data_IF_417028159807
#
_entry.id   IF_417028159807
#
_cell.length_a   1.000
_cell.length_b   1.000
_cell.length_c   1.000
_cell.angle_alpha   90.00
_cell.angle_beta   90.00
_cell.angle_gamma   90.00
#
_symmetry.space_group_name_H-M   'P 1'
#
loop_
_entity.id
_entity.type
_entity.pdbx_description
1 polymer ?
#
# COMPACT_ATOMS: atom_id res chain seq x y z
N UNK A 1 28.22 -12.94 -8.15
CA UNK A 1 28.79 -13.46 -9.19
C UNK A 1 29.65 -12.85 -10.27
N UNK A 2 30.78 -12.64 -10.31
CA UNK A 2 31.83 -12.04 -11.22
C UNK A 2 31.83 -11.83 -12.64
N UNK A 3 31.55 -11.02 -13.05
CA UNK A 3 31.48 -11.05 -14.96
C UNK A 3 30.00 -11.60 -15.17
N UNK A 4 29.50 -11.27 -15.10
CA UNK A 4 27.56 -11.54 -15.26
C UNK A 4 27.02 -10.37 -15.12
N UNK A 5 26.21 -10.59 -16.03
CA UNK A 5 25.10 -9.25 -16.54
C UNK A 5 24.14 -8.85 -15.14
N UNK A 6 24.25 -7.58 -14.59
CA UNK A 6 23.36 -7.62 -13.85
C UNK A 6 21.77 -7.85 -13.96
N UNK A 7 21.51 -7.40 -15.23
CA UNK A 7 19.63 -7.86 -15.13
C UNK A 7 19.91 -9.31 -14.99
N UNK A 8 20.58 -10.01 -15.64
CA UNK A 8 20.16 -11.77 -15.26
C UNK A 8 20.40 -11.79 -13.50
N UNK A 9 21.57 -11.59 -12.79
CA UNK A 9 22.02 -11.30 -11.77
C UNK A 9 21.14 -11.40 -10.76
N UNK A 10 20.14 -9.87 -10.95
CA UNK A 10 19.65 -9.07 -9.75
C UNK A 10 17.98 -9.23 -10.21
N UNK A 11 17.64 -9.45 -11.49
CA UNK A 11 16.65 -9.25 -12.17
C UNK A 11 15.68 -10.89 -12.45
N UNK A 12 16.81 -11.50 -13.20
CA UNK A 12 16.70 -12.92 -13.74
C UNK A 12 15.69 -12.42 -15.07
N UNK A 13 16.42 -11.60 -15.88
CA UNK A 13 16.16 -11.18 -17.01
C UNK A 13 17.51 -12.10 -17.97
N UNK A 14 16.56 -12.24 -19.58
CA UNK A 14 17.97 -12.10 -20.08
C UNK A 14 18.53 -10.87 -20.83
N UNK A 15 17.93 -9.84 -20.99
CA UNK A 15 17.95 -8.72 -21.71
C UNK A 15 18.08 -7.38 -20.82
N UNK A 16 18.52 -6.45 -20.80
CA UNK A 16 18.72 -5.01 -20.23
C UNK A 16 17.88 -4.35 -19.57
N UNK A 17 17.16 -4.25 -18.04
CA UNK A 17 16.17 -3.77 -17.91
C UNK A 17 15.42 -2.59 -18.08
N UNK A 18 13.90 -2.79 -18.92
CA UNK A 18 13.66 -1.60 -19.19
C UNK A 18 13.55 -0.16 -18.81
N UNK A 19 13.71 -0.70 -17.32
CA UNK A 19 13.71 0.22 -16.19
C UNK A 19 15.28 1.07 -16.01
N UNK A 20 16.40 0.48 -16.54
CA UNK A 20 17.62 0.44 -16.26
C UNK A 20 17.82 2.17 -16.68
N UNK A 21 18.21 2.10 -14.81
CA UNK A 21 18.87 4.00 -14.76
C UNK A 21 19.99 4.40 -15.30
N UNK A 22 21.03 3.22 -15.75
CA UNK A 22 22.13 3.84 -16.48
C UNK A 22 22.59 5.29 -17.12
N UNK A 23 21.73 5.81 -18.22
CA UNK A 23 21.72 6.47 -19.06
C UNK A 23 21.25 7.94 -17.95
N UNK A 24 20.65 8.17 -16.44
CA UNK A 24 20.37 8.80 -15.82
C UNK A 24 21.94 9.21 -14.98
N UNK A 25 22.93 8.54 -15.09
CA UNK A 25 23.59 8.27 -13.75
C UNK A 25 25.05 9.11 -14.02
N UNK A 26 25.41 10.13 -12.98
CA UNK A 26 26.11 10.73 -12.95
C UNK A 26 27.03 10.75 -11.84
N UNK A 27 28.82 11.50 -12.16
CA UNK A 27 29.12 11.37 -10.70
C UNK A 27 29.18 12.03 -9.90
N UNK A 28 28.45 12.99 -9.45
CA UNK A 28 28.44 13.96 -8.57
C UNK A 28 26.81 13.77 -7.40
N UNK A 29 25.91 13.52 -7.86
CA UNK A 29 24.91 13.12 -7.11
C UNK A 29 24.68 11.63 -7.37
N UNK A 30 23.74 11.33 -5.95
CA UNK A 30 22.85 10.03 -7.06
C UNK A 30 21.52 9.56 -7.35
N UNK A 31 21.38 9.12 -8.15
CA UNK A 31 20.12 9.01 -8.47
C UNK A 31 19.19 8.10 -7.52
N UNK A 32 18.19 8.14 -6.95
CA UNK A 32 17.48 7.69 -5.90
C UNK A 32 16.53 7.23 -6.35
N UNK A 33 16.21 5.95 -6.49
CA UNK A 33 14.51 5.56 -6.84
C UNK A 33 14.17 4.63 -5.99
N UNK A 34 12.93 3.95 -6.22
CA UNK A 34 12.46 2.72 -5.68
C UNK A 34 11.88 1.73 -6.39
N UNK A 35 11.99 0.46 -5.99
CA UNK A 35 12.22 -0.76 -6.91
C UNK A 35 11.49 -2.29 -6.05
N UNK A 36 10.10 -2.74 -6.32
CA UNK A 36 10.07 -3.97 -6.12
C UNK A 36 10.64 -4.87 -7.16
N UNK A 37 11.52 -5.43 -6.10
CA UNK A 37 11.87 -7.10 -6.68
C UNK A 37 11.21 -7.90 -7.02
N UNK A 38 10.76 -8.27 -8.33
CA UNK A 38 9.68 -9.30 -8.43
C UNK A 38 10.23 -10.68 -8.39
N UNK A 39 11.61 -10.85 -8.00
CA UNK A 39 12.02 -12.17 -7.84
C UNK A 39 12.12 -12.23 -6.18
N UNK A 40 12.52 -11.23 -5.33
CA UNK A 40 12.62 -11.30 -3.91
C UNK A 40 11.39 -10.96 -3.17
N UNK A 41 9.96 -9.79 -4.11
CA UNK A 41 9.21 -9.74 -3.35
C UNK A 41 9.38 -8.44 -2.69
N UNK A 42 10.58 -7.95 -2.31
CA UNK A 42 11.31 -6.95 -1.21
C UNK A 42 11.23 -5.72 -1.81
N UNK A 43 11.28 -4.71 -1.49
CA UNK A 43 10.57 -3.14 -2.00
C UNK A 43 12.11 -2.60 -1.23
N UNK A 44 12.61 -1.90 -2.08
CA UNK A 44 14.31 -1.36 -2.03
C UNK A 44 14.18 -0.07 -2.42
N UNK A 45 14.61 0.94 -1.51
CA UNK A 45 15.46 2.39 -1.65
C UNK A 45 17.31 2.41 -2.48
N UNK A 46 17.03 2.18 -3.99
CA UNK A 46 18.18 2.50 -4.48
C UNK A 46 19.02 3.72 -4.49
N UNK A 47 20.18 3.80 -4.81
CA UNK A 47 20.91 4.71 -4.88
C UNK A 47 22.30 4.16 -5.69
N UNK A 48 21.64 5.06 -6.88
CA UNK A 48 22.88 4.64 -8.09
C UNK A 48 23.64 5.68 -8.22
N UNK A 49 24.90 5.87 -8.77
CA UNK A 49 26.29 6.87 -9.41
C UNK A 49 27.28 6.18 -9.63
N UNK A 50 27.65 6.69 -11.07
CA UNK A 50 29.26 6.95 -11.20
C UNK A 50 30.42 6.78 -10.41
N UNK A 51 31.17 5.83 -10.36
CA UNK A 51 32.42 6.20 -9.82
C UNK A 51 33.40 5.72 -10.52
N UNK A 52 34.70 6.40 -10.32
CA UNK A 52 36.20 5.95 -10.44
C UNK A 52 36.58 4.82 -9.65
N UNK A 53 36.64 3.55 -10.29
CA UNK A 53 37.26 2.22 -9.68
C UNK A 53 38.59 2.00 -10.53
N UNK A 54 40.02 1.88 -9.87
CA UNK A 54 41.11 1.51 -10.53
C UNK A 54 40.74 1.92 -11.71
N UNK A 55 40.62 2.97 -12.15
CA UNK A 55 41.44 3.91 -13.43
C UNK A 55 39.81 3.63 -14.07
N UNK A 56 38.74 2.65 -13.98
CA UNK A 56 37.65 2.64 -15.20
C UNK A 56 36.30 3.52 -14.67
N UNK A 57 35.11 3.75 -14.93
CA UNK A 57 34.22 4.56 -14.67
C UNK A 57 33.16 3.00 -14.57
N UNK A 58 32.77 2.98 -12.78
CA UNK A 58 31.70 2.12 -12.91
C UNK A 58 30.54 2.59 -12.10
N UNK A 59 29.30 1.74 -12.54
CA UNK A 59 28.17 2.00 -11.66
C UNK A 59 28.17 1.74 -10.21
N UNK A 60 28.29 2.33 -9.10
CA UNK A 60 27.99 1.81 -7.96
C UNK A 60 26.37 1.82 -7.38
N UNK A 61 25.67 1.17 -6.80
CA UNK A 61 24.69 0.84 -6.75
C UNK A 61 24.28 0.39 -4.47
N UNK A 62 23.71 1.35 -4.08
CA UNK A 62 23.34 1.18 -2.78
C UNK A 62 21.72 0.40 -2.56
N UNK A 63 20.95 -0.47 -2.40
CA UNK A 63 20.08 -1.44 -1.90
C UNK A 63 20.08 -1.24 -0.51
N UNK A 64 18.99 -0.37 -0.21
CA UNK A 64 18.31 -0.56 1.26
C UNK A 64 16.97 -1.36 1.25
N UNK A 65 16.51 -2.38 1.58
CA UNK A 65 15.67 -3.09 2.05
C UNK A 65 14.53 -2.06 2.87
N UNK A 66 13.67 -1.56 2.26
CA UNK A 66 12.70 -0.64 3.35
C UNK A 66 11.19 -1.46 3.20
N UNK A 67 10.89 -2.47 2.91
CA UNK A 67 9.42 -3.92 2.82
C UNK A 67 9.27 -3.36 3.94
N UNK A 68 10.14 -3.70 5.49
CA UNK A 68 9.17 -3.43 6.45
C UNK A 68 8.64 -2.43 6.99
N UNK A 69 9.25 -1.50 6.61
CA UNK A 69 9.41 -0.03 7.31
C UNK A 69 7.93 0.70 6.16
N UNK A 70 7.73 0.40 4.93
CA UNK A 70 6.48 0.41 3.71
C UNK A 70 5.60 -0.17 4.48
N UNK A 71 5.49 -1.77 4.83
CA UNK A 71 4.85 -2.54 5.58
C UNK A 71 4.00 -1.48 6.75
N UNK A 72 4.86 -1.19 7.60
CA UNK A 72 4.55 -0.42 9.10
C UNK A 72 4.00 0.90 8.34
N UNK A 73 4.23 1.72 7.56
CA UNK A 73 3.93 2.73 7.02
C UNK A 73 2.53 2.85 6.60
N UNK A 74 2.06 1.48 5.86
CA UNK A 74 0.70 1.07 5.51
C UNK A 74 -0.07 0.87 6.55
N UNK A 75 0.01 -0.31 7.25
CA UNK A 75 -0.57 -0.83 8.46
C UNK A 75 -0.91 0.66 9.66
N UNK A 76 0.17 1.61 9.80
CA UNK A 76 -0.27 3.03 10.35
C UNK A 76 -1.72 3.92 9.49
N UNK A 77 -1.49 3.99 8.25
CA UNK A 77 -2.34 4.88 7.27
C UNK A 77 -3.46 3.52 7.57
N UNK A 78 -3.99 2.35 7.40
CA UNK A 78 -4.65 1.76 7.54
C UNK A 78 -5.49 1.96 8.86
N UNK A 79 -4.72 1.61 9.53
CA UNK A 79 -5.32 2.00 11.23
C UNK A 79 -5.67 3.66 11.10
N UNK A 80 -5.58 4.41 10.79
CA UNK A 80 -5.52 5.59 10.93
C UNK A 80 -6.64 6.11 10.02
N UNK A 81 -6.92 5.66 8.76
CA UNK A 81 -8.11 5.53 7.83
C UNK A 81 -9.32 4.98 8.76
N UNK A 82 -9.05 3.98 9.54
CA UNK A 82 -10.33 3.21 10.62
C UNK A 82 -10.11 4.08 11.49
N UNK A 83 -9.95 4.67 12.32
CA UNK A 83 -10.00 5.20 13.50
C UNK A 83 -10.64 6.85 12.94
N UNK A 84 -10.48 7.30 12.09
CA UNK A 84 -11.27 8.27 10.82
C UNK A 84 -12.70 7.82 11.09
N UNK A 85 -13.15 6.81 10.27
CA UNK A 85 -14.15 6.04 9.80
C UNK A 85 -15.53 6.03 11.66
N UNK A 86 -14.45 5.75 12.47
CA UNK A 86 -14.71 5.50 13.62
C UNK A 86 -15.85 6.56 14.04
N UNK A 87 -14.78 7.92 14.10
CA UNK A 87 -15.24 8.98 14.44
C UNK A 87 -16.07 9.28 13.45
N UNK A 88 -16.25 9.44 12.45
CA UNK A 88 -17.29 9.83 11.33
C UNK A 88 -18.29 9.02 11.98
N UNK A 89 -18.52 7.83 12.09
CA UNK A 89 -19.56 7.24 12.50
C UNK A 89 -20.16 7.40 14.02
N UNK A 90 -19.61 7.83 14.95
CA UNK A 90 -19.76 8.38 16.04
C UNK A 90 -20.88 9.81 15.89
N UNK A 91 -20.30 10.68 14.86
CA UNK A 91 -20.66 12.22 14.58
C UNK A 91 -22.03 11.84 13.90
N UNK A 92 -22.08 10.58 13.13
CA UNK A 92 -23.21 10.56 12.02
C UNK A 92 -24.46 10.11 12.93
N UNK A 93 -24.34 8.96 14.20
CA UNK A 93 -25.17 9.28 15.40
C UNK A 93 -25.98 10.55 15.91
N UNK A 94 -25.01 11.42 15.97
CA UNK A 94 -25.20 12.63 16.87
C UNK A 94 -26.02 13.41 15.88
N UNK A 95 -25.70 13.64 14.71
CA UNK A 95 -25.74 14.52 14.09
C UNK A 95 -27.48 13.85 13.09
N UNK A 96 -27.42 12.88 13.04
CA UNK A 96 -28.50 12.20 11.73
C UNK A 96 -30.33 12.46 12.61
N UNK A 97 -31.08 13.01 11.87
CA UNK A 97 -32.42 12.84 12.52
C UNK A 97 -32.81 12.05 13.16
N UNK A 98 -32.83 10.33 12.22
CA UNK A 98 -33.02 9.23 12.48
C UNK A 98 -32.19 8.13 12.87
N UNK A 99 -32.06 7.19 13.79
CA UNK A 99 -31.22 6.02 13.76
C UNK A 99 -31.45 5.35 12.83
N UNK A 100 -32.36 5.04 11.94
CA UNK A 100 -32.23 4.12 10.14
C UNK A 100 -31.53 5.37 9.62
N UNK A 101 -31.46 6.58 9.79
CA UNK A 101 -30.75 7.35 9.06
C UNK A 101 -29.47 7.32 8.91
N UNK A 102 -29.05 7.39 10.58
CA UNK A 102 -27.39 7.10 10.72
C UNK A 102 -26.91 5.91 10.40
N UNK A 103 -27.63 4.70 10.52
CA UNK A 103 -27.35 3.30 9.59
C UNK A 103 -26.97 3.13 8.83
N UNK A 104 -28.16 3.76 7.23
CA UNK A 104 -27.74 4.15 5.92
C UNK A 104 -26.21 4.57 6.04
N UNK A 105 -26.35 5.45 6.46
CA UNK A 105 -25.33 6.62 6.43
C UNK A 105 -23.56 5.67 6.72
N UNK A 106 -23.89 4.82 8.06
CA UNK A 106 -22.77 4.16 8.78
C UNK A 106 -22.29 3.16 7.59
N UNK A 107 -23.20 2.47 7.32
CA UNK A 107 -22.82 0.93 6.06
C UNK A 107 -22.17 1.86 4.63
N UNK A 108 -23.08 2.65 4.04
CA UNK A 108 -21.90 3.34 2.75
C UNK A 108 -20.74 3.21 3.62
N UNK A 109 -20.48 4.19 4.24
CA UNK A 109 -18.95 4.55 4.91
C UNK A 109 -18.31 3.25 4.79
N UNK A 110 -18.74 2.18 5.70
CA UNK A 110 -18.33 0.68 5.87
C UNK A 110 -18.01 -0.08 4.44
N UNK A 111 -18.83 0.08 3.58
CA UNK A 111 -18.70 -0.74 2.14
C UNK A 111 -17.67 0.37 1.51
N UNK A 112 -17.46 1.89 1.39
CA UNK A 112 -16.76 2.50 0.23
C UNK A 112 -15.01 1.83 1.29
N UNK A 113 -15.40 2.07 3.17
CA UNK A 113 -13.72 1.52 3.20
C UNK A 113 -13.24 -0.03 3.17
N UNK A 114 -14.23 -0.55 3.23
CA UNK A 114 -13.50 -2.19 3.07
C UNK A 114 -13.72 -2.67 1.96
N UNK A 115 -13.90 -2.12 0.82
CA UNK A 115 -14.58 -2.26 -0.57
C UNK A 115 -15.42 -3.26 -0.96
N UNK A 116 -16.03 -3.10 0.02
CA UNK A 116 -17.57 -4.60 0.28
C UNK A 116 -18.67 -4.04 -0.88
N UNK A 117 -18.90 -5.17 -1.66
CA UNK A 117 -20.02 -5.03 -2.56
C UNK A 117 -21.58 -4.55 -1.54
N UNK A 118 -21.73 -5.08 -0.62
CA UNK A 118 -22.86 -5.18 0.00
C UNK A 118 -22.54 -4.86 1.77
N UNK A 119 -23.34 -4.08 2.20
CA UNK A 119 -23.06 -4.10 4.05
C UNK A 119 -24.19 -4.21 4.57
N UNK A 120 -24.78 -4.72 5.39
CA UNK A 120 -26.15 -5.27 6.42
C UNK A 120 -25.81 -5.10 7.93
N UNK A 121 -26.89 -4.67 8.19
CA UNK A 121 -27.33 -4.86 10.01
C UNK A 121 -28.71 -5.51 10.07
N UNK A 122 -28.74 -6.18 10.84
CA UNK A 122 -29.93 -7.59 11.31
C UNK A 122 -30.13 -7.07 12.53
N UNK A 123 -30.96 -6.97 13.10
CA UNK A 123 -31.82 -6.54 13.90
C UNK A 123 -32.58 -7.56 14.54
N UNK A 124 -32.29 -8.81 16.12
CA UNK A 124 -33.61 -9.48 16.63
C UNK A 124 -34.21 -8.74 17.53
N UNK A 125 -35.21 -8.94 17.46
CA UNK A 125 -36.29 -8.56 18.52
C UNK A 125 -36.52 -10.15 19.70
N UNK A 126 -36.20 -9.91 20.86
CA UNK A 126 -36.66 -11.01 21.45
C UNK A 126 -38.09 -10.56 21.98
N UNK A 127 -39.12 -11.41 21.54
CA UNK A 127 -40.63 -10.69 21.56
C UNK A 127 -41.79 -11.69 21.09
N UNK A 128 -42.26 -12.80 21.06
CA UNK A 128 -43.24 -13.75 20.61
C UNK A 128 -43.52 -13.81 19.26
N UNK A 129 -42.98 -12.80 18.15
CA UNK A 129 -43.02 -13.41 17.08
C UNK A 129 -41.87 -13.51 16.22
N UNK A 130 -41.19 -14.32 15.82
CA UNK A 130 -39.41 -14.40 15.04
C UNK A 130 -40.09 -13.60 13.79
N UNK A 131 -40.39 -12.21 13.64
CA UNK A 131 -39.88 -11.54 12.60
C UNK A 131 -38.75 -10.74 12.63
N UNK A 132 -37.85 -10.90 11.80
CA UNK A 132 -36.82 -10.23 11.60
C UNK A 132 -37.29 -8.95 10.66
N UNK A 133 -36.61 -7.95 10.97
CA UNK A 133 -36.20 -6.57 10.57
C UNK A 133 -35.66 -6.12 10.21
N UNK A 134 -35.11 -6.48 8.71
CA UNK A 134 -34.08 -6.21 7.69
C UNK A 134 -34.27 -4.47 7.60
N UNK A 135 -33.55 -3.86 8.10
CA UNK A 135 -33.52 -2.41 7.17
C UNK A 135 -32.02 -2.01 6.41
N UNK A 136 -32.19 -2.34 5.14
CA UNK A 136 -31.14 -2.57 3.94
C UNK A 136 -31.56 -0.96 3.06
N UNK A 137 -30.95 -0.44 2.50
CA UNK A 137 -30.22 -0.12 1.64
C UNK A 137 -28.58 0.47 1.56
#
# INVERSE_FOLDING_TARGET
VVGQACYRVLQGRDEPCPFCTNHLLVREFFHVWEHTNPITGRHYLLKDKLVDWRGKTVRMEVAVDITDKENTSRAIKDKLEMQRALVDCVRTFYTAPTFNEAINIILRILRRIHQADRAYVFEYTSGERDEVFCSNT
#
